data_IF_641769668956
#
_entry.id   IF_641769668956
#
_cell.length_a   1.000
_cell.length_b   1.000
_cell.length_c   1.000
_cell.angle_alpha   90.00
_cell.angle_beta   90.00
_cell.angle_gamma   90.00
#
_symmetry.space_group_name_H-M   'P 1'
#
loop_
_entity.id
_entity.type
_entity.pdbx_description
1 polymer ?
#
# COMPACT_ATOMS: atom_id res chain seq x y z
N UNK A 1 -18.95 -24.53 8.49
CA UNK A 1 -19.19 -23.81 7.27
C UNK A 1 -19.39 -22.45 6.43
N UNK A 2 -21.12 -22.71 7.15
CA UNK A 2 -21.73 -21.08 6.28
C UNK A 2 -21.20 -19.95 7.02
N UNK A 3 -21.10 -19.80 8.67
CA UNK A 3 -20.87 -19.21 9.54
C UNK A 3 -19.20 -18.73 8.99
N UNK A 4 -18.75 -19.60 8.89
CA UNK A 4 -17.03 -19.23 9.14
C UNK A 4 -16.58 -18.76 7.41
N UNK A 5 -17.58 -19.22 5.85
CA UNK A 5 -17.04 -18.28 4.71
C UNK A 5 -17.51 -17.10 5.14
N UNK A 6 -18.77 -16.63 5.58
CA UNK A 6 -19.29 -15.62 6.28
C UNK A 6 -18.04 -14.50 7.19
N UNK A 7 -17.91 -15.08 8.31
CA UNK A 7 -16.83 -14.68 9.12
C UNK A 7 -15.49 -14.30 8.12
N UNK A 8 -15.01 -15.19 6.95
CA UNK A 8 -13.63 -14.59 6.19
C UNK A 8 -13.93 -13.74 5.08
N UNK A 9 -15.16 -13.88 4.48
CA UNK A 9 -15.57 -12.76 3.68
C UNK A 9 -15.74 -10.93 4.24
N UNK A 10 -16.59 -11.40 5.86
CA UNK A 10 -16.42 -9.99 6.60
C UNK A 10 -15.15 -9.42 6.71
N UNK A 11 -13.87 -10.66 7.11
CA UNK A 11 -12.45 -10.42 7.52
C UNK A 11 -11.15 -9.46 6.34
N UNK A 12 -12.28 -10.21 5.24
CA UNK A 12 -11.31 -9.79 3.73
C UNK A 12 -12.32 -8.22 3.55
N UNK A 13 -13.47 -8.50 3.32
CA UNK A 13 -14.00 -7.10 3.51
C UNK A 13 -13.61 -5.51 4.75
N UNK A 14 -13.47 -6.30 5.69
CA UNK A 14 -12.93 -5.52 6.88
C UNK A 14 -11.52 -4.80 7.06
N UNK A 15 -10.56 -5.35 6.12
CA UNK A 15 -9.50 -5.55 5.93
C UNK A 15 -9.27 -3.63 5.16
N UNK A 16 -10.17 -3.91 3.93
CA UNK A 16 -9.55 -2.76 3.44
C UNK A 16 -11.13 -1.62 3.27
N UNK A 17 -11.84 -1.67 4.58
CA UNK A 17 -12.65 -0.56 5.26
C UNK A 17 -11.87 0.47 5.71
N UNK A 18 -11.26 -0.18 6.43
CA UNK A 18 -10.75 0.83 7.63
C UNK A 18 -10.13 2.22 7.57
N UNK A 19 -9.04 2.12 6.43
CA UNK A 19 -8.21 3.14 5.99
C UNK A 19 -9.35 4.33 5.17
N UNK A 20 -10.28 3.67 4.36
CA UNK A 20 -11.32 4.80 3.19
C UNK A 20 -11.99 5.60 4.62
N UNK A 21 -12.73 4.59 5.66
CA UNK A 21 -13.19 5.40 6.45
C UNK A 21 -13.49 6.73 7.37
N UNK A 22 -12.07 6.79 7.25
CA UNK A 22 -11.08 8.35 7.86
C UNK A 22 -11.61 9.38 6.72
N UNK A 23 -11.63 9.16 5.39
CA UNK A 23 -11.81 9.73 4.08
C UNK A 23 -12.73 10.73 3.82
N UNK A 24 -12.63 11.88 4.19
CA UNK A 24 -13.68 13.27 3.71
C UNK A 24 -14.44 12.51 2.34
N UNK A 25 -15.58 12.48 2.69
CA UNK A 25 -16.50 11.79 1.49
C UNK A 25 -16.23 12.62 -0.17
N UNK A 26 -15.95 13.90 -0.29
CA UNK A 26 -15.68 14.47 -1.08
C UNK A 26 -14.45 14.03 -1.60
N UNK A 27 -13.36 13.32 -1.00
CA UNK A 27 -12.17 12.93 -1.58
C UNK A 27 -12.24 11.61 -1.81
N UNK A 28 -13.43 10.91 -1.49
CA UNK A 28 -13.74 9.73 -1.58
C UNK A 28 -14.79 9.84 -2.62
N UNK A 29 -15.22 10.76 -3.08
CA UNK A 29 -15.84 10.27 -4.57
C UNK A 29 -15.01 10.89 -5.49
N UNK A 30 -13.57 11.90 -5.81
CA UNK A 30 -12.50 12.08 -6.27
C UNK A 30 -12.19 10.60 -6.78
N UNK A 31 -11.54 9.97 -5.32
CA UNK A 31 -10.88 8.61 -5.87
C UNK A 31 -11.37 7.70 -6.46
N UNK A 32 -13.35 7.40 -6.56
CA UNK A 32 -14.35 6.62 -7.13
C UNK A 32 -13.90 7.06 -8.60
N UNK A 33 -14.33 8.07 -8.69
CA UNK A 33 -13.98 8.97 -10.07
C UNK A 33 -12.40 8.00 -10.56
N UNK A 34 -11.33 8.39 -10.04
CA UNK A 34 -10.56 8.04 -10.61
C UNK A 34 -10.23 6.51 -10.75
N UNK A 35 -10.90 5.71 -9.93
CA UNK A 35 -10.53 3.99 -9.88
C UNK A 35 -11.55 3.88 -11.53
N UNK A 36 -12.58 4.48 -11.03
CA UNK A 36 -13.52 4.08 -12.73
C UNK A 36 -13.07 4.92 -13.81
N UNK A 37 -12.40 5.77 -14.29
CA UNK A 37 -11.65 6.48 -15.45
C UNK A 37 -10.50 5.10 -15.74
N UNK A 38 -9.60 4.52 -14.62
CA UNK A 38 -9.06 3.80 -14.73
C UNK A 38 -9.29 2.25 -15.33
N UNK A 39 -10.49 1.68 -14.73
CA UNK A 39 -10.92 0.77 -14.83
C UNK A 39 -11.57 0.53 -16.52
N UNK A 40 -12.11 1.80 -17.02
CA UNK A 40 -12.85 2.15 -18.35
C UNK A 40 -11.14 2.01 -18.94
N UNK A 41 -10.39 2.24 -18.80
CA UNK A 41 -8.80 1.79 -19.70
C UNK A 41 -8.21 0.63 -19.22
N UNK A 42 -8.60 -0.39 -18.62
CA UNK A 42 -7.45 -1.31 -18.28
C UNK A 42 -8.56 -2.72 -18.73
N UNK A 43 -8.07 -3.02 -19.42
CA UNK A 43 -9.02 -4.71 -19.14
C UNK A 43 -8.70 -5.75 -18.74
N UNK A 44 -8.46 -5.79 -17.37
CA UNK A 44 -8.30 -6.49 -16.17
C UNK A 44 -9.63 -7.16 -15.45
N UNK A 45 -9.78 -8.40 -15.04
CA UNK A 45 -10.09 -9.10 -14.59
C UNK A 45 -10.61 -8.80 -12.89
N UNK A 46 -10.31 -7.80 -12.71
CA UNK A 46 -10.30 -7.24 -11.06
C UNK A 46 -10.92 -5.79 -11.61
N UNK A 47 -11.56 -5.51 -10.67
CA UNK A 47 -12.04 -3.85 -10.47
C UNK A 47 -10.88 -3.27 -9.58
N UNK A 48 -10.46 -2.26 -9.97
CA UNK A 48 -9.80 -1.40 -8.88
C UNK A 48 -11.38 0.04 -8.24
N UNK A 49 -11.08 -0.43 -7.26
CA UNK A 49 -11.77 0.57 -6.00
C UNK A 49 -11.02 1.64 -5.13
N UNK A 50 -11.57 2.30 -4.65
CA UNK A 50 -10.98 3.23 -3.93
C UNK A 50 -10.31 2.54 -2.64
N UNK A 51 -10.89 1.99 -2.15
CA UNK A 51 -10.76 0.55 -1.01
C UNK A 51 -9.14 -0.09 -1.35
N UNK A 52 -9.37 -0.45 -2.40
CA UNK A 52 -8.05 -1.34 -3.01
C UNK A 52 -6.86 -0.32 -3.29
N UNK A 53 -6.98 0.41 -3.94
CA UNK A 53 -5.79 1.46 -3.65
C UNK A 53 -5.32 2.04 -2.89
N UNK A 54 -6.39 2.55 -1.60
CA UNK A 54 -5.63 2.97 -0.21
C UNK A 54 -5.31 2.21 0.25
N UNK A 55 -5.34 0.58 0.45
CA UNK A 55 -4.90 -0.10 1.24
C UNK A 55 -3.46 -0.03 0.30
N UNK A 56 -2.79 -0.53 -0.95
CA UNK A 56 -1.94 -0.80 -1.82
C UNK A 56 -0.91 0.09 -1.14
N UNK A 57 -1.51 1.65 -1.66
CA UNK A 57 -0.62 2.76 -1.33
C UNK A 57 -0.41 2.73 0.33
N UNK A 58 -1.09 1.99 1.27
CA UNK A 58 -0.62 2.47 2.84
C UNK A 58 0.29 1.28 3.06
N UNK A 59 0.03 0.16 2.38
CA UNK A 59 1.02 -1.19 2.71
C UNK A 59 2.70 -0.62 2.04
N UNK A 60 2.86 -0.24 0.87
CA UNK A 60 3.68 0.03 -0.21
C UNK A 60 4.65 1.40 1.01
N UNK A 61 3.94 2.29 1.12
CA UNK A 61 3.95 3.35 2.05
C UNK A 61 4.75 2.62 3.57
N UNK A 62 4.27 1.80 4.09
CA UNK A 62 4.76 1.11 5.19
C UNK A 62 5.74 0.50 5.03
N UNK A 63 5.88 -0.35 4.11
CA UNK A 63 7.18 -1.16 3.64
C UNK A 63 8.31 -0.49 3.18
N UNK A 64 8.15 0.74 2.02
CA UNK A 64 9.25 1.82 1.98
C UNK A 64 10.27 2.07 3.80
N UNK A 65 9.02 2.88 4.23
CA UNK A 65 9.45 3.66 5.17
C UNK A 65 10.14 2.82 6.03
N UNK A 66 9.73 1.31 6.64
CA UNK A 66 10.43 0.47 7.55
C UNK A 66 11.75 0.28 6.98
N UNK A 67 11.68 -0.28 5.38
CA UNK A 67 13.32 -0.48 4.89
C UNK A 67 13.96 0.78 4.57
N UNK A 68 13.67 1.67 4.69
CA UNK A 68 14.43 3.58 5.13
C UNK A 68 15.46 3.27 6.42
N UNK A 69 13.89 3.16 7.46
CA UNK A 69 14.34 3.16 8.87
C UNK A 69 15.50 1.99 8.99
N UNK A 70 15.45 0.81 8.53
CA UNK A 70 16.32 0.08 8.49
C UNK A 70 17.67 0.30 8.02
N UNK A 71 17.79 0.40 7.01
CA UNK A 71 19.41 0.86 6.26
C UNK A 71 19.69 2.29 6.96
N UNK A 72 19.54 3.32 7.64
CA UNK A 72 19.66 4.19 8.84
C UNK A 72 19.95 3.44 9.94
N UNK A 73 19.56 2.52 10.36
CA UNK A 73 20.04 1.76 11.65
C UNK A 73 21.42 0.92 10.83
N UNK A 74 21.28 -0.14 10.15
CA UNK A 74 22.35 -0.61 9.64
C UNK A 74 23.26 0.30 9.43
N UNK A 75 23.08 0.98 8.78
CA UNK A 75 24.60 2.21 8.73
C UNK A 75 25.09 2.90 9.81
N UNK A 76 24.65 3.09 11.16
CA UNK A 76 24.88 3.32 12.11
C UNK A 76 25.53 2.10 13.24
N UNK A 77 24.97 1.17 12.80
CA UNK A 77 25.54 -0.11 13.56
C UNK A 77 26.89 -0.40 12.97
N UNK A 78 26.58 -0.57 11.62
CA UNK A 78 27.80 -0.84 10.64
C UNK A 78 28.42 0.12 9.58
N UNK A 79 28.96 0.79 10.01
CA UNK A 79 29.50 1.85 9.19
C UNK A 79 30.20 1.76 7.98
N UNK A 80 30.79 0.37 8.06
CA UNK A 80 31.75 -0.17 6.97
C UNK A 80 31.27 -0.71 5.32
N UNK A 81 29.72 -0.58 6.18
CA UNK A 81 28.41 -0.73 5.04
C UNK A 81 28.40 0.24 4.21
N UNK A 82 28.39 2.13 4.74
CA UNK A 82 28.17 2.77 4.34
C UNK A 82 29.52 3.67 3.38
N UNK A 83 30.63 2.58 3.61
CA UNK A 83 31.35 3.18 2.57
C UNK A 83 31.83 2.24 1.41
N UNK A 84 30.88 1.26 1.37
CA UNK A 84 30.93 -0.18 0.28
C UNK A 84 29.95 0.95 -0.62
N UNK A 85 28.74 1.44 -0.20
CA UNK A 85 27.68 1.88 -1.12
C UNK A 85 27.97 3.09 -1.95
N UNK A 86 29.00 3.90 -1.03
CA UNK A 86 29.58 4.86 -1.96
C UNK A 86 30.85 5.22 -3.20
N UNK A 87 31.21 3.71 -3.09
CA UNK A 87 32.31 3.47 -4.06
C UNK A 87 31.53 2.94 -5.08
N UNK A 88 30.08 2.89 -5.68
CA UNK A 88 29.48 1.90 -6.89
C UNK A 88 29.03 3.17 -7.31
N UNK A 89 29.17 4.76 -6.61
CA UNK A 89 28.21 5.89 -7.60
C UNK A 89 28.98 6.35 -8.06
N UNK A 90 30.21 6.41 -7.87
CA UNK A 90 31.55 7.03 -8.59
C UNK A 90 32.03 6.24 -9.80
N UNK A 91 32.12 5.21 -10.06
CA UNK A 91 32.54 4.17 -11.04
C UNK A 91 31.16 3.83 -12.39
#
# INVERSE_FOLDING_TARGET
>A
MFFESLQEWWKENSKYKEVTYRMHRHRYYQLQMICDAINERIDVDYELTPEVITSRVMETFCEEAFSDSTNRIVAAIVPELKKKRRRIKDD
#
